data_IF_959310653206
#
_entry.id   IF_959310653206
#
_cell.length_a   1.000
_cell.length_b   1.000
_cell.length_c   1.000
_cell.angle_alpha   90.00
_cell.angle_beta   90.00
_cell.angle_gamma   90.00
#
_symmetry.space_group_name_H-M   'P 1'
#
loop_
_entity.id
_entity.type
_entity.pdbx_description
1 polymer ?
#
# COMPACT_ATOMS: atom_id res chain seq x y z
N UNK A 1 14.15 -1.70 16.12
CA UNK A 1 13.51 -1.46 15.08
C UNK A 1 12.43 -1.23 15.23
N UNK A 2 12.16 -0.06 14.07
CA UNK A 2 10.53 0.38 14.09
C UNK A 2 9.44 0.18 13.02
N UNK A 3 8.58 -0.28 13.32
CA UNK A 3 7.61 -0.29 12.28
C UNK A 3 6.39 0.33 12.25
N UNK A 4 5.94 0.97 11.27
CA UNK A 4 4.58 1.55 11.43
C UNK A 4 3.82 0.90 9.93
N UNK A 5 2.48 0.79 10.17
CA UNK A 5 1.35 0.26 9.21
C UNK A 5 0.44 1.25 9.52
N UNK A 6 -0.06 1.71 8.11
CA UNK A 6 -1.05 2.26 7.80
C UNK A 6 -1.71 2.48 6.60
N UNK A 7 -3.12 2.58 6.94
CA UNK A 7 -4.07 2.70 5.71
C UNK A 7 -4.15 4.18 5.33
N UNK A 8 -3.60 4.88 4.27
CA UNK A 8 -2.85 5.60 4.11
C UNK A 8 -4.59 6.68 3.16
N UNK A 9 -5.86 5.74 2.88
CA UNK A 9 -6.58 6.39 1.89
C UNK A 9 -6.21 7.15 0.93
N UNK A 10 -5.45 6.38 -0.02
CA UNK A 10 -5.06 6.94 -1.15
C UNK A 10 -4.38 8.15 -0.94
N UNK A 11 -3.64 8.89 0.37
CA UNK A 11 -2.96 9.80 0.37
C UNK A 11 -4.02 10.88 0.90
N UNK A 12 -5.46 10.72 1.33
CA UNK A 12 -6.31 11.70 1.33
C UNK A 12 -6.38 11.92 2.61
N UNK A 13 -5.86 13.30 2.79
CA UNK A 13 -6.15 14.14 4.51
C UNK A 13 -7.92 14.10 5.29
N UNK A 14 -7.99 14.32 6.42
CA UNK A 14 -9.05 14.79 6.12
C UNK A 14 -9.81 16.16 6.19
N UNK A 15 -8.92 16.55 5.52
CA UNK A 15 -9.10 17.86 4.42
C UNK A 15 -9.54 17.87 2.90
N UNK A 16 -9.48 16.43 2.85
CA UNK A 16 -9.88 16.00 1.42
C UNK A 16 -8.67 16.39 0.22
N UNK A 17 -7.35 16.83 0.62
CA UNK A 17 -6.17 17.08 -0.08
C UNK A 17 -5.63 15.70 -0.21
N UNK A 18 -5.28 15.54 -1.28
CA UNK A 18 -4.25 13.70 -1.82
C UNK A 18 -2.73 14.80 -1.51
N UNK A 19 -1.62 14.13 -0.02
CA UNK A 19 -0.60 14.59 -0.32
C UNK A 19 0.36 13.25 0.16
N UNK A 20 0.70 12.54 -0.45
CA UNK A 20 2.07 11.83 -0.41
C UNK A 20 3.08 11.99 0.19
N UNK A 21 3.67 13.31 -0.15
CA UNK A 21 4.38 14.36 1.06
C UNK A 21 3.94 14.11 2.71
N UNK A 22 2.54 14.49 3.09
CA UNK A 22 1.85 14.59 4.06
C UNK A 22 1.90 13.01 4.93
N UNK A 23 1.53 12.37 4.16
CA UNK A 23 2.19 10.95 4.72
C UNK A 23 3.25 10.49 5.41
N UNK A 24 4.34 10.41 4.26
CA UNK A 24 5.74 10.31 4.79
C UNK A 24 6.41 11.67 5.92
N UNK A 25 5.87 13.31 6.03
CA UNK A 25 6.11 13.52 7.12
C UNK A 25 5.87 13.41 8.44
N UNK A 26 4.14 12.93 8.56
CA UNK A 26 3.57 12.38 9.64
C UNK A 26 4.00 11.16 10.27
N UNK A 27 4.38 9.88 9.16
CA UNK A 27 5.08 8.56 10.02
C UNK A 27 6.45 9.12 10.29
N UNK A 28 7.64 9.87 9.69
CA UNK A 28 8.58 10.41 10.50
C UNK A 28 8.20 10.74 11.90
N UNK A 29 7.16 11.88 12.10
CA UNK A 29 6.93 12.12 13.09
C UNK A 29 6.66 11.16 14.26
N UNK A 30 5.54 10.16 13.78
CA UNK A 30 5.40 9.22 14.50
C UNK A 30 6.78 8.31 15.11
N UNK A 31 7.71 8.07 14.20
CA UNK A 31 8.60 7.16 14.17
C UNK A 31 10.20 7.82 13.44
N UNK A 32 10.86 7.44 13.45
CA UNK A 32 11.94 6.59 12.84
C UNK A 32 11.99 5.67 12.79
N UNK A 33 11.35 5.03 11.64
CA UNK A 33 10.88 3.80 11.35
C UNK A 33 11.89 3.30 10.19
N UNK A 34 12.08 2.19 10.42
CA UNK A 34 12.83 0.83 9.62
C UNK A 34 12.38 0.42 8.01
N UNK A 35 11.13 0.55 8.97
CA UNK A 35 9.41 -0.60 8.27
C UNK A 35 8.37 0.72 7.77
N UNK A 36 8.03 0.75 6.95
CA UNK A 36 6.63 1.58 6.57
C UNK A 36 5.51 0.68 5.96
N UNK A 37 4.47 0.39 6.58
CA UNK A 37 3.47 -0.72 5.78
C UNK A 37 2.43 0.20 5.32
N UNK A 38 2.03 0.59 4.13
CA UNK A 38 0.93 1.42 3.43
C UNK A 38 0.13 0.20 3.05
N UNK A 39 -0.94 0.69 3.50
CA UNK A 39 -2.30 -0.09 2.54
C UNK A 39 -3.46 1.18 1.99
N UNK A 40 -3.82 0.85 0.95
CA UNK A 40 -4.75 1.71 -0.21
C UNK A 40 -3.67 2.99 -0.54
N UNK A 41 -2.71 2.50 -1.24
CA UNK A 41 -1.61 2.60 -2.16
C UNK A 41 -2.57 3.06 -3.31
N UNK A 42 -2.76 3.97 -4.49
CA UNK A 42 -3.17 4.10 -5.91
C UNK A 42 -2.41 4.44 -6.55
N UNK A 43 -2.43 4.31 -7.88
CA UNK A 43 -1.47 4.98 -9.00
C UNK A 43 -2.53 5.15 -9.83
N UNK A 44 -2.92 6.40 -10.68
CA UNK A 44 -3.64 6.93 -12.17
C UNK A 44 -4.94 6.55 -12.13
N UNK A 45 -5.53 6.45 -10.46
CA UNK A 45 -7.24 6.31 -9.99
C UNK A 45 -7.74 7.97 -10.42
N UNK A 46 -8.16 8.23 -11.62
CA UNK A 46 -8.96 9.50 -11.60
C UNK A 46 -10.17 9.40 -10.67
N UNK A 47 -10.97 8.12 -10.31
CA UNK A 47 -12.15 8.38 -9.95
C UNK A 47 -12.10 8.75 -8.10
N UNK A 48 -11.00 9.04 -8.00
CA UNK A 48 -11.18 9.54 -6.34
C UNK A 48 -11.12 11.35 -6.36
N UNK A 49 -12.07 11.84 -5.56
CA UNK A 49 -12.07 12.79 -5.82
C UNK A 49 -11.55 14.03 -5.48
N UNK A 50 -9.89 14.20 -5.32
CA UNK A 50 -9.03 14.36 -5.10
C UNK A 50 -8.00 14.48 -5.98
N UNK A 51 -7.82 13.34 -6.60
CA UNK A 51 -6.62 12.74 -7.05
C UNK A 51 -6.29 13.33 -8.65
N UNK A 52 -5.25 13.35 -8.70
CA UNK A 52 -5.05 14.26 -10.22
C UNK A 52 -4.37 12.77 -11.54
N UNK A 53 -4.85 12.01 -10.95
CA UNK A 53 -4.05 10.67 -11.12
C UNK A 53 -2.66 10.59 -11.10
N UNK A 54 -2.22 11.12 -10.09
CA UNK A 54 -0.67 10.90 -9.18
C UNK A 54 -0.21 8.62 -9.52
N UNK A 55 0.79 8.54 -9.20
CA UNK A 55 1.71 7.19 -9.17
C UNK A 55 2.03 7.78 -7.36
N UNK A 56 1.41 7.33 -6.95
CA UNK A 56 1.52 7.74 -5.45
C UNK A 56 2.46 6.61 -4.62
N UNK A 57 2.78 5.42 -5.45
CA UNK A 57 3.55 4.32 -5.28
C UNK A 57 5.09 5.64 -5.70
N UNK A 58 5.40 5.57 -6.59
CA UNK A 58 6.45 6.41 -7.56
C UNK A 58 6.40 7.88 -6.54
N UNK A 59 5.45 8.50 -6.00
CA UNK A 59 5.60 9.57 -5.43
C UNK A 59 6.44 9.40 -4.01
N UNK A 60 5.71 8.01 -2.79
CA UNK A 60 6.44 8.07 -2.06
C UNK A 60 7.48 7.42 -1.48
N UNK A 61 8.30 6.91 -2.87
CA UNK A 61 9.74 5.79 -2.68
C UNK A 61 10.15 7.12 -2.74
N UNK A 62 9.95 8.15 -4.13
CA UNK A 62 10.81 9.46 -4.02
C UNK A 62 10.87 10.12 -2.71
N UNK A 63 10.49 10.36 -2.39
CA UNK A 63 10.00 10.83 -0.41
C UNK A 63 10.47 10.09 0.58
N UNK A 64 10.90 9.06 0.45
CA UNK A 64 11.88 8.23 1.27
C UNK A 64 12.83 7.19 0.77
N UNK A 65 13.89 8.05 -0.13
CA UNK A 65 15.36 7.88 -0.35
C UNK A 65 15.98 7.16 1.00
N UNK A 66 16.45 5.93 0.14
CA UNK A 66 17.19 4.96 0.97
C UNK A 66 16.28 3.90 0.84
N UNK A 67 15.31 3.43 1.20
CA UNK A 67 14.18 2.64 1.48
C UNK A 67 13.97 2.37 0.14
N UNK A 68 13.86 0.69 0.31
CA UNK A 68 13.53 0.12 -1.08
C UNK A 68 11.65 0.02 -0.96
N UNK A 69 11.18 -0.08 -1.88
CA UNK A 69 9.84 0.14 -2.28
C UNK A 69 9.63 -1.74 -2.56
N UNK A 70 8.58 -1.81 -1.82
CA UNK A 70 7.93 -3.20 -2.59
C UNK A 70 6.96 -3.17 -2.27
N UNK A 71 5.64 -3.17 -4.12
CA UNK A 71 4.29 -2.62 -4.12
C UNK A 71 3.98 -4.51 -4.32
N UNK A 72 2.83 -4.24 -3.75
CA UNK A 72 1.79 -5.47 -3.74
C UNK A 72 0.50 -4.78 -4.47
N UNK A 73 0.52 -4.96 -5.48
CA UNK A 73 -0.49 -4.38 -6.32
C UNK A 73 -1.93 -5.92 -6.71
N UNK A 74 -2.95 -4.73 -5.52
CA UNK A 74 -3.60 -6.26 -5.88
C UNK A 74 -4.47 -6.46 -7.05
N UNK A 75 -5.16 -4.97 -7.27
CA UNK A 75 -6.00 -4.34 -8.63
C UNK A 75 -4.52 -3.98 -9.73
N UNK A 76 -5.11 -4.26 -11.03
CA UNK A 76 -3.86 -3.49 -11.96
C UNK A 76 -5.09 -4.27 -13.63
N UNK A 77 -5.69 -2.52 -13.64
CA UNK A 77 -6.81 -2.24 -14.88
C UNK A 77 -6.04 -1.39 -15.95
N UNK A 78 -6.55 -1.48 -16.90
CA UNK A 78 -6.70 -0.29 -18.39
C UNK A 78 -7.41 0.95 -18.13
N UNK A 79 -7.24 1.90 -17.34
CA UNK A 79 -7.73 3.01 -17.58
C UNK A 79 -8.29 3.52 -19.11
N UNK A 80 -9.51 4.58 -18.96
CA UNK A 80 -10.11 5.21 -20.06
C UNK A 80 -8.67 5.83 -21.05
N UNK A 81 -7.63 6.44 -20.58
CA UNK A 81 -6.80 6.84 -20.88
C UNK A 81 -5.61 6.24 -21.17
N UNK A 82 -5.59 4.81 -21.37
CA UNK A 82 -4.88 4.12 -21.77
C UNK A 82 -3.69 3.84 -20.78
N UNK A 83 -3.37 4.76 -19.82
CA UNK A 83 -3.05 4.43 -18.63
C UNK A 83 -2.99 3.33 -17.17
N UNK A 84 -2.09 2.44 -16.96
CA UNK A 84 -2.02 1.89 -15.78
C UNK A 84 -3.23 1.67 -14.74
N UNK A 85 -4.19 1.73 -14.31
CA UNK A 85 -4.46 1.67 -12.64
C UNK A 85 -4.70 0.81 -11.28
N UNK A 86 -3.42 1.22 -10.90
CA UNK A 86 -2.76 0.51 -9.77
C UNK A 86 -3.36 0.45 -8.41
N UNK A 87 -4.10 -0.63 -7.76
CA UNK A 87 -4.14 -0.35 -6.37
C UNK A 87 -3.80 -1.43 -5.44
N UNK A 88 -3.11 -1.24 -4.48
CA UNK A 88 -3.13 -2.22 -3.17
C UNK A 88 -2.38 -2.05 -2.26
N UNK A 89 -1.39 -2.28 -1.50
CA UNK A 89 -0.52 -1.89 -0.54
C UNK A 89 1.05 -2.06 -1.24
N UNK A 90 1.99 -1.59 0.10
CA UNK A 90 3.60 -1.18 -0.26
C UNK A 90 4.05 -1.16 1.04
N UNK A 91 5.05 -1.85 0.93
CA UNK A 91 6.19 -1.41 2.15
C UNK A 91 7.15 -1.11 2.25
N UNK A 92 7.87 -0.27 2.33
CA UNK A 92 9.29 0.41 2.54
C UNK A 92 10.01 0.49 3.59
N UNK A 93 11.09 -0.13 2.90
CA UNK A 93 12.12 -0.73 3.68
C UNK A 93 13.78 -0.34 3.92
N UNK A 94 14.39 0.60 5.10
CA UNK A 94 15.58 0.97 4.90
C UNK A 94 16.82 -0.38 4.92
N UNK A 95 15.97 -1.44 5.62
CA UNK A 95 17.10 -2.75 5.81
C UNK A 95 17.27 -3.55 4.38
N UNK A 96 17.72 -3.99 3.80
CA UNK A 96 18.06 -4.88 2.88
C UNK A 96 16.61 -5.82 3.08
N UNK A 97 15.66 -5.98 1.71
CA UNK A 97 14.73 -7.24 1.13
C UNK A 97 15.41 -8.42 0.76
N UNK A 98 15.45 -9.77 1.21
CA UNK A 98 15.79 -10.65 0.83
C UNK A 98 14.70 -11.35 0.35
N UNK A 99 13.71 -11.33 0.53
CA UNK A 99 12.66 -12.10 -0.28
C UNK A 99 11.24 -11.07 -0.19
N UNK A 100 10.16 -11.45 -1.05
CA UNK A 100 9.13 -10.58 -1.54
C UNK A 100 8.21 -11.88 -2.23
N UNK A 101 7.22 -11.96 -1.54
CA UNK A 101 5.73 -12.59 -1.65
C UNK A 101 4.73 -11.98 -1.82
N UNK A 102 4.38 -12.54 -2.97
CA UNK A 102 2.92 -11.55 -3.23
C UNK A 102 1.45 -12.65 -3.13
N UNK A 103 0.79 -12.89 -1.83
CA UNK A 103 -0.42 -13.92 -2.21
C UNK A 103 -1.36 -13.21 -2.13
N UNK A 104 -2.65 -13.71 -3.37
CA UNK A 104 -3.58 -13.34 -3.47
C UNK A 104 -4.49 -13.80 -2.77
N UNK A 105 -5.61 -13.02 -2.13
CA UNK A 105 -6.31 -13.54 -0.62
C UNK A 105 -7.72 -14.12 -1.88
N UNK A 106 -8.31 -15.26 -1.02
CA UNK A 106 -9.59 -16.07 -2.05
C UNK A 106 -10.40 -14.47 -2.03
N UNK A 107 -11.22 -14.57 -2.89
CA UNK A 107 -12.42 -13.53 -3.23
C UNK A 107 -13.69 -14.53 -3.96
N UNK A 108 -14.51 -15.24 -2.69
CA UNK A 108 -15.49 -16.31 -3.53
C UNK A 108 -16.66 -15.12 -3.78
N UNK A 109 -17.41 -15.40 -4.73
CA UNK A 109 -18.99 -14.53 -4.86
C UNK A 109 -19.54 -14.43 -3.49
N UNK A 110 -20.09 -12.94 -3.01
CA UNK A 110 -21.25 -12.80 -2.43
C UNK A 110 -21.94 -11.76 -2.80
N UNK A 111 -23.07 -12.23 -2.71
CA UNK A 111 -24.43 -11.73 -3.40
C UNK A 111 -24.71 -10.66 -2.27
N UNK A 112 -24.18 -10.52 -1.10
CA UNK A 112 -24.82 -9.37 -0.34
C UNK A 112 -23.82 -8.43 -0.54
N UNK A 113 -21.98 -8.45 -0.62
CA UNK A 113 -21.49 -7.26 -0.84
C UNK A 113 -21.66 -6.30 -2.15
N UNK A 114 -21.80 -4.68 -1.64
CA UNK A 114 -22.40 -3.96 -2.76
C UNK A 114 -21.18 -3.74 -3.62
N UNK A 115 -19.88 -3.78 -3.27
CA UNK A 115 -18.66 -3.47 -3.93
C UNK A 115 -17.39 -4.49 -3.25
N UNK A 116 -16.56 -4.83 -4.20
CA UNK A 116 -15.60 -6.00 -3.79
C UNK A 116 -14.48 -5.50 -4.47
N UNK A 117 -13.12 -5.88 -4.28
CA UNK A 117 -12.16 -5.74 -5.06
C UNK A 117 -11.26 -7.20 -4.57
N UNK A 118 -10.27 -7.19 -5.50
CA UNK A 118 -9.26 -8.21 -4.66
C UNK A 118 -8.21 -7.73 -4.12
N UNK A 119 -7.63 -7.77 -3.06
CA UNK A 119 -7.19 -8.09 -2.20
C UNK A 119 -5.64 -9.19 -2.05
N UNK A 120 -4.93 -8.37 -1.64
CA UNK A 120 -3.49 -8.93 -1.30
C UNK A 120 -2.93 -9.44 -0.16
N UNK A 121 -2.02 -10.15 0.26
CA UNK A 121 -1.42 -10.83 1.53
C UNK A 121 0.27 -10.12 0.23
N UNK A 122 0.46 -8.85 1.17
CA UNK A 122 2.09 -8.65 1.07
C UNK A 122 3.23 -9.05 2.06
N UNK A 123 4.51 -9.93 1.94
CA UNK A 123 5.46 -10.20 2.25
C UNK A 123 6.57 -9.88 2.13
N UNK A 124 7.45 -9.71 2.81
CA UNK A 124 8.82 -9.26 2.80
C UNK A 124 9.80 -10.29 3.93
N UNK A 125 10.75 -10.36 3.53
CA UNK A 125 12.00 -10.71 4.72
C UNK A 125 12.86 -9.45 4.34
N UNK A 126 13.45 -8.91 5.62
CA UNK A 126 14.02 -8.11 5.80
C UNK A 126 15.32 -8.88 6.58
N UNK A 127 16.35 -8.13 6.32
CA UNK A 127 17.68 -8.41 7.33
C UNK A 127 17.95 -7.58 8.55
N UNK A 128 18.13 -7.80 9.70
CA UNK A 128 18.01 -7.38 10.92
C UNK A 128 19.16 -7.37 11.19
N UNK A 129 20.06 -6.83 12.36
CA UNK A 129 20.63 -7.04 13.32
C UNK A 129 20.43 -8.37 14.41
N UNK A 130 19.59 -9.06 14.10
CA UNK A 130 18.71 -10.14 14.93
C UNK A 130 18.48 -11.48 13.89
N UNK A 131 18.95 -11.31 12.42
CA UNK A 131 18.71 -11.83 11.80
C UNK A 131 17.43 -11.87 10.48
N UNK A 132 17.30 -12.53 9.61
CA UNK A 132 16.10 -12.42 8.84
C UNK A 132 14.77 -12.11 9.09
N UNK A 133 13.75 -11.10 9.15
CA UNK A 133 12.60 -11.74 10.08
C UNK A 133 11.25 -11.17 8.78
N UNK A 134 9.98 -11.79 8.46
CA UNK A 134 9.37 -11.59 8.16
C UNK A 134 8.58 -10.66 8.10
N UNK A 135 8.39 -9.88 7.49
CA UNK A 135 7.09 -8.54 7.84
C UNK A 135 6.13 -8.93 6.79
N UNK A 136 4.74 -8.76 7.45
CA UNK A 136 3.78 -8.97 6.30
C UNK A 136 2.79 -7.95 6.11
N UNK A 137 2.06 -7.39 5.77
CA UNK A 137 0.73 -6.29 5.35
C UNK A 137 -0.52 -6.62 4.47
N UNK A 138 -1.41 -7.02 4.77
CA UNK A 138 -2.80 -7.17 4.18
C UNK A 138 -3.75 -5.82 4.51
N UNK A 139 -4.59 -5.99 3.63
CA UNK A 139 -5.98 -5.22 3.73
C UNK A 139 -6.99 -6.36 3.28
N UNK A 140 -7.96 -6.62 4.55
CA UNK A 140 -8.91 -7.38 4.16
C UNK A 140 -10.14 -6.60 3.51
N UNK A 141 -11.22 -6.96 3.17
CA UNK A 141 -12.53 -6.90 2.56
C UNK A 141 -13.19 -5.61 3.39
N UNK A 142 -13.67 -4.57 3.12
CA UNK A 142 -14.98 -4.27 4.28
C UNK A 142 -16.33 -4.57 3.62
N UNK A 143 -16.57 -5.22 2.44
CA UNK A 143 -18.25 -5.05 2.10
C UNK A 143 -18.77 -6.46 2.79
N UNK A 144 -17.60 -7.13 2.83
CA UNK A 144 -18.23 -8.98 2.65
C UNK A 144 -17.44 -9.70 3.72
N UNK A 145 -17.98 -10.15 4.32
CA UNK A 145 -17.92 -11.04 5.76
C UNK A 145 -17.10 -12.31 4.75
N UNK A 146 -17.49 -12.94 3.77
CA UNK A 146 -17.20 -14.66 2.78
C UNK A 146 -15.72 -13.50 2.67
N UNK A 147 -15.04 -12.49 2.30
CA UNK A 147 -14.11 -12.57 1.81
C UNK A 147 -12.74 -12.07 2.53
N UNK A 148 -13.13 -11.75 4.20
CA UNK A 148 -12.85 -11.47 5.23
C UNK A 148 -12.14 -12.50 6.26
#
# INVERSE_FOLDING_TARGET
>A
MNLITWNIQACTGCDGVVSPRRIVEDARRLADFDVLCLQEVAANFAGFKASRGEDQFAELAALLPGYTLVPGIAVDVLGSDNRRQRFGSAIFSRLPVLQVIVTRLPRPSDPSARRSMERCLLEAVVETAIGPLRVMTTHIEFFSKLQR
#
